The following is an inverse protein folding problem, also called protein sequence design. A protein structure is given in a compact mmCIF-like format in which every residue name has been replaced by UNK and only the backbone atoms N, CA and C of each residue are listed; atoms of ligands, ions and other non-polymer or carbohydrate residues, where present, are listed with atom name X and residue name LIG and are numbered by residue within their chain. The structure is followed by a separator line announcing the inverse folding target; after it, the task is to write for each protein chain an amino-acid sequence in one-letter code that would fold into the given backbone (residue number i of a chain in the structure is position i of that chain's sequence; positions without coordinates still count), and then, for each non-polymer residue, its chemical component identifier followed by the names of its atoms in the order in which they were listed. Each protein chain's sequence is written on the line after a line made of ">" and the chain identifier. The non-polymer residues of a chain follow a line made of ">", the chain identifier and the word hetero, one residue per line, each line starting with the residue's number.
data_IF_408619426840
#
_entry.id   IF_408619426840
#
_cell.length_a   1.000
_cell.length_b   1.000
_cell.length_c   1.000
_cell.angle_alpha   90.00
_cell.angle_beta   90.00
_cell.angle_gamma   90.00
#
_symmetry.space_group_name_H-M   'P 1'
#
loop_
_entity.id
_entity.type
_entity.pdbx_description
1 polymer ?
#
# COMPACT_ATOMS: atom_id res chain seq x y z
N UNK A 1 15.55 9.88 7.00
CA UNK A 1 14.81 8.40 6.26
C UNK A 1 14.24 8.11 7.72
N UNK A 2 12.77 8.54 7.64
CA UNK A 2 11.54 8.02 8.57
C UNK A 2 11.72 6.40 8.79
N UNK A 3 11.62 6.01 10.45
CA UNK A 3 11.45 4.95 10.23
C UNK A 3 9.86 4.81 10.40
N UNK A 4 9.28 3.39 10.59
CA UNK A 4 7.51 2.65 10.79
C UNK A 4 6.95 3.63 11.51
N UNK A 5 7.33 3.46 12.97
CA UNK A 5 6.42 4.45 13.55
C UNK A 5 6.47 6.22 13.16
N UNK A 6 7.79 6.43 12.88
CA UNK A 6 7.56 8.28 12.61
C UNK A 6 6.80 8.33 10.95
N UNK A 7 6.44 7.01 9.95
CA UNK A 7 5.98 7.40 8.73
C UNK A 7 4.47 7.12 9.61
N UNK A 8 4.07 6.21 10.26
CA UNK A 8 2.61 5.97 10.26
C UNK A 8 2.13 7.26 11.63
N UNK A 9 2.94 7.84 11.78
CA UNK A 9 2.24 9.15 12.52
C UNK A 9 1.91 10.48 11.88
N UNK A 10 3.32 10.56 10.75
CA UNK A 10 2.84 11.68 9.84
C UNK A 10 1.68 11.50 8.77
N UNK A 11 1.34 10.00 8.83
CA UNK A 11 0.14 9.23 8.25
C UNK A 11 -1.13 10.26 8.75
N UNK A 12 -1.21 9.61 9.88
CA UNK A 12 -2.17 10.53 10.76
C UNK A 12 -2.15 11.98 11.03
N UNK A 13 -1.37 12.41 10.87
CA UNK A 13 -1.85 13.89 10.51
C UNK A 13 -2.74 14.14 9.61
N UNK A 14 -2.89 13.45 9.00
CA UNK A 14 -3.77 13.69 7.42
C UNK A 14 -5.29 14.15 8.13
N UNK A 15 -6.04 14.57 7.84
CA UNK A 15 -7.49 14.83 7.73
C UNK A 15 -8.51 14.05 7.43
N UNK A 16 -8.90 13.88 8.48
CA UNK A 16 -9.59 12.28 8.65
C UNK A 16 -9.01 11.56 8.72
N UNK A 17 -7.91 11.00 8.82
CA UNK A 17 -7.09 9.86 9.21
C UNK A 17 -7.80 9.46 10.27
N UNK A 18 -8.10 8.06 10.11
CA UNK A 18 -8.36 6.88 11.37
C UNK A 18 -7.65 6.04 11.90
N UNK A 19 -7.15 5.19 10.99
CA UNK A 19 -5.88 4.58 11.52
C UNK A 19 -4.82 3.93 9.90
N UNK A 20 -4.12 3.94 9.96
CA UNK A 20 -2.75 3.42 9.45
C UNK A 20 -2.08 2.57 9.86
N UNK A 21 -1.31 1.55 8.69
CA UNK A 21 -0.22 0.54 8.90
C UNK A 21 0.58 0.48 7.71
N UNK A 22 2.10 -0.62 7.98
CA UNK A 22 2.60 -0.90 7.02
C UNK A 22 2.52 -2.47 7.54
N UNK A 23 2.32 -3.07 6.04
CA UNK A 23 1.62 -4.65 5.59
C UNK A 23 2.73 -5.21 5.26
N UNK A 24 3.37 -6.50 5.51
CA UNK A 24 3.54 -7.46 4.20
C UNK A 24 2.62 -7.72 3.61
N UNK A 25 2.64 -7.50 2.35
CA UNK A 25 1.49 -8.61 1.56
C UNK A 25 1.72 -9.83 1.19
N UNK A 26 3.11 -10.23 1.24
CA UNK A 26 3.11 -12.11 1.29
C UNK A 26 2.66 -12.54 2.36
N UNK A 27 3.39 -12.25 2.88
CA UNK A 27 2.73 -13.32 4.51
C UNK A 27 1.37 -12.19 5.36
N UNK A 28 1.13 -11.27 5.03
CA UNK A 28 -0.56 -10.46 5.67
C UNK A 28 -0.28 -9.96 7.28
N UNK A 29 1.25 -10.11 7.61
CA UNK A 29 1.88 -9.43 9.12
C UNK A 29 1.87 -7.84 8.65
N UNK A 30 0.62 -7.53 10.11
CA UNK A 30 1.05 -5.63 9.77
C UNK A 30 2.47 -5.87 10.76
N UNK A 31 3.95 -4.82 10.02
CA UNK A 31 5.20 -4.31 10.71
C UNK A 31 4.87 -3.28 11.41
N UNK A 32 3.77 -2.95 11.82
CA UNK A 32 3.43 -1.63 12.71
C UNK A 32 1.78 -1.12 11.84
N UNK A 33 0.95 -0.64 13.00
CA UNK A 33 -0.43 0.30 13.02
C UNK A 33 -0.29 1.12 13.79
N UNK A 34 -1.06 2.31 13.72
CA UNK A 34 -1.95 3.15 14.28
C UNK A 34 -3.24 3.56 14.10
N UNK A 35 -3.63 4.28 15.36
CA UNK A 35 -4.77 5.01 15.27
C UNK A 35 -5.79 3.77 15.55
N UNK A 36 -7.28 3.84 14.62
CA UNK A 36 -8.29 2.87 14.89
C UNK A 36 -8.03 1.71 13.50
N UNK A 37 -8.62 0.37 13.94
CA UNK A 37 -8.61 -0.73 12.42
C UNK A 37 -10.15 -0.58 12.70
N UNK A 38 -10.64 -0.74 10.94
CA UNK A 38 -11.80 -0.92 10.24
C UNK A 38 -12.94 -1.83 10.91
N UNK A 39 -12.35 -2.83 11.51
CA UNK A 39 -13.16 -4.21 12.20
C UNK A 39 -12.84 -4.33 13.12
N UNK A 40 -11.81 -3.64 14.10
CA UNK A 40 -11.33 -3.43 15.52
C UNK A 40 -10.34 -4.40 15.99
N UNK A 41 -9.66 -4.79 14.48
CA UNK A 41 -8.56 -6.20 15.11
C UNK A 41 -7.34 -5.86 13.82
N UNK A 42 -6.38 -5.03 14.13
CA UNK A 42 -5.25 -5.19 13.03
C UNK A 42 -4.83 -6.35 12.30
N UNK A 43 -4.89 -7.18 12.76
CA UNK A 43 -4.25 -8.89 12.22
C UNK A 43 -5.34 -8.84 11.31
N UNK A 44 -5.98 -8.87 11.74
CA UNK A 44 -7.27 -9.43 10.73
C UNK A 44 -7.50 -8.09 9.66
N UNK A 45 -7.35 -6.87 9.69
CA UNK A 45 -7.48 -5.80 8.84
C UNK A 45 -5.90 -6.24 7.74
N UNK A 46 -5.23 -6.00 8.30
CA UNK A 46 -3.71 -6.18 7.97
C UNK A 46 -3.54 -7.23 6.73
N UNK A 47 -4.29 -9.09 7.27
CA UNK A 47 -4.60 -9.99 6.23
C UNK A 47 -5.36 -9.99 4.75
N UNK A 48 -6.80 -8.94 5.28
CA UNK A 48 -7.84 -8.67 4.43
C UNK A 48 -6.71 -8.29 3.22
N UNK A 49 -6.30 -6.98 3.52
CA UNK A 49 -5.55 -5.88 2.53
C UNK A 49 -4.50 -6.32 2.04
N UNK A 50 -3.81 -7.29 2.64
CA UNK A 50 -2.97 -7.72 1.98
C UNK A 50 -3.31 -9.36 0.55
N UNK A 51 -4.42 -10.00 0.82
CA UNK A 51 -5.11 -10.40 -0.11
C UNK A 51 -5.47 -9.64 -1.44
N UNK A 52 -5.85 -8.40 -0.88
CA UNK A 52 -6.57 -7.57 -2.15
C UNK A 52 -4.78 -6.55 -2.67
N UNK A 53 -3.73 -6.71 -2.06
CA UNK A 53 -3.11 -6.07 -2.50
C UNK A 53 -2.04 -6.90 -3.31
N UNK A 54 -2.26 -8.21 -2.95
CA UNK A 54 -1.34 -9.43 -3.60
C UNK A 54 -2.35 -9.43 -5.24
N UNK A 55 -3.77 -9.74 -5.05
CA UNK A 55 -4.59 -10.05 -5.94
C UNK A 55 -4.31 -9.06 -7.00
N UNK A 56 -3.98 -7.47 -6.52
CA UNK A 56 -3.47 -6.80 -7.68
C UNK A 56 -2.56 -6.86 -8.22
N UNK A 57 -1.63 -6.69 -7.63
CA UNK A 57 0.08 -6.89 -7.95
C UNK A 57 -0.04 -8.74 -8.59
N UNK A 58 -0.76 -9.20 -9.10
CA UNK A 58 -0.35 -10.83 -9.48
C UNK A 58 -1.58 -10.83 -10.55
N UNK A 59 -3.05 -9.89 -10.69
CA UNK A 59 -3.83 -10.11 -11.81
C UNK A 59 -3.16 -9.56 -13.04
N UNK A 60 -3.03 -10.29 -14.04
CA UNK A 60 -2.68 -9.59 -15.44
C UNK A 60 -3.81 -8.35 -15.89
N UNK A 61 -4.91 -8.51 -15.42
CA UNK A 61 -6.02 -7.75 -15.18
C UNK A 61 -5.50 -6.09 -15.05
N UNK A 62 -4.46 -5.86 -13.82
CA UNK A 62 -3.81 -4.67 -13.36
C UNK A 62 -2.11 -4.63 -13.67
N UNK A 63 -1.38 -5.65 -13.99
CA UNK A 63 -0.01 -5.90 -14.01
C UNK A 63 -0.33 -7.17 -14.88
N UNK A 64 -0.02 -6.55 -16.69
CA UNK A 64 0.01 -6.69 -17.30
C UNK A 64 1.50 -7.08 -18.04
N UNK A 65 1.76 -8.65 -17.97
CA UNK A 65 3.26 -8.56 -19.14
C UNK A 65 3.46 -8.44 -20.40
N UNK A 66 4.01 -7.60 -20.71
CA UNK A 66 4.14 -6.97 -21.99
C UNK A 66 4.95 -7.81 -23.02
N UNK A 67 4.53 -9.31 -22.52
CA UNK A 67 5.02 -10.33 -23.85
C UNK A 67 4.07 -11.49 -23.81
N UNK A 68 2.96 -11.10 -24.80
CA UNK A 68 2.26 -11.87 -25.13
C UNK A 68 2.27 -13.03 -25.81
N UNK A 69 3.46 -13.05 -26.68
CA UNK A 69 3.86 -14.07 -27.94
C UNK A 69 5.81 -14.91 -27.24
N UNK A 70 5.55 -15.10 -26.37
CA UNK A 70 6.61 -15.80 -25.69
C UNK A 70 7.84 -16.33 -26.31
N UNK A 71 8.00 -15.22 -27.30
CA UNK A 71 9.38 -15.50 -28.64
C UNK A 71 10.30 -14.34 -28.59
N UNK A 72 10.11 -13.15 -27.30
CA UNK A 72 11.21 -13.05 -27.70
C UNK A 72 12.36 -13.46 -26.62
N UNK A 73 13.57 -14.34 -27.72
CA UNK A 73 14.73 -14.67 -26.65
C UNK A 73 15.73 -13.31 -26.49
N UNK A 74 15.00 -12.63 -25.79
CA UNK A 74 15.92 -11.38 -25.56
C UNK A 74 15.09 -11.70 -23.93
N UNK A 75 16.04 -11.79 -23.08
CA UNK A 75 16.44 -11.64 -21.60
C UNK A 75 15.89 -9.98 -21.68
N UNK A 76 14.29 -9.66 -21.71
CA UNK A 76 13.29 -8.05 -21.40
C UNK A 76 13.72 -7.55 -20.44
N UNK A 77 14.17 -6.27 -20.42
CA UNK A 77 14.91 -5.88 -19.00
C UNK A 77 13.99 -5.76 -17.95
N UNK A 78 14.01 -5.99 -17.22
CA UNK A 78 12.73 -6.43 -15.87
C UNK A 78 12.26 -5.12 -15.63
N UNK A 79 10.96 -4.83 -15.93
CA UNK A 79 10.41 -3.55 -15.60
C UNK A 79 10.68 -3.04 -14.21
N UNK A 80 11.99 -2.06 -14.03
CA UNK A 80 12.32 -1.01 -12.94
C UNK A 80 10.55 -0.89 -11.89
N UNK A 81 10.41 -1.74 -10.97
CA UNK A 81 9.16 -1.20 -10.03
C UNK A 81 7.95 -2.13 -10.10
N UNK A 82 6.84 -1.85 -9.49
CA UNK A 82 6.09 -2.27 -9.05
C UNK A 82 4.71 -2.30 -9.73
N UNK A 83 4.16 -3.23 -10.65
CA UNK A 83 3.15 -3.17 -11.79
C UNK A 83 2.20 -2.23 -11.51
N UNK A 84 1.74 -1.88 -10.07
CA UNK A 84 0.25 -1.75 -9.54
C UNK A 84 1.31 -0.47 -8.26
N UNK A 85 0.56 1.12 -8.71
CA UNK A 85 1.23 1.89 -7.85
C UNK A 85 0.22 2.29 -6.33
N UNK A 86 -0.78 2.57 -6.77
CA UNK A 86 -1.26 2.21 -5.33
C UNK A 86 -3.11 1.68 -5.82
N UNK A 87 -3.78 1.37 -4.85
CA UNK A 87 -5.36 1.08 -4.60
C UNK A 87 -5.91 2.16 -3.78
N UNK A 88 -7.19 1.96 -4.31
CA UNK A 88 -7.90 2.88 -3.79
C UNK A 88 -9.49 2.57 -3.52
N UNK A 89 -9.91 2.17 -2.31
CA UNK A 89 -11.76 1.40 -2.17
C UNK A 89 -12.35 2.73 -1.29
N UNK A 90 -13.03 2.92 -1.88
CA UNK A 90 -14.41 3.84 -1.70
C UNK A 90 -15.91 3.14 -1.06
N UNK A 91 -15.87 3.09 0.01
CA UNK A 91 -16.84 2.06 0.88
C UNK A 91 -18.15 3.60 1.49
N UNK A 92 -19.10 2.95 1.67
CA UNK A 92 -19.89 4.34 2.35
C UNK A 92 -19.78 4.87 3.62
N UNK A 93 -18.71 4.85 4.36
CA UNK A 93 -18.12 5.42 5.70
C UNK A 93 -16.77 5.80 5.76
N UNK A 94 -16.01 5.72 4.28
CA UNK A 94 -14.28 5.98 4.28
C UNK A 94 -13.46 5.62 2.62
N UNK A 95 -12.26 5.48 3.15
CA UNK A 95 -11.99 4.98 1.69
C UNK A 95 -10.36 4.97 2.08
N UNK A 96 -10.24 3.41 1.86
CA UNK A 96 -9.07 2.64 2.34
C UNK A 96 -8.09 2.41 0.70
N UNK A 97 -6.66 3.35 1.48
CA UNK A 97 -6.01 3.26 0.47
C UNK A 97 -4.45 2.48 1.07
N UNK A 98 -4.26 1.77 -0.11
CA UNK A 98 -2.81 1.08 -0.24
C UNK A 98 -1.79 1.22 -0.89
N UNK A 99 -0.85 1.76 -0.83
CA UNK A 99 0.33 2.34 -1.50
C UNK A 99 1.69 0.88 -1.37
N UNK A 100 2.10 0.58 -2.11
CA UNK A 100 2.98 -0.04 -2.32
C UNK A 100 4.12 0.91 -2.22
N UNK A 101 5.41 0.05 -1.36
CA UNK A 101 6.52 0.45 -0.99
C UNK A 101 7.94 0.18 -1.67
N UNK A 102 8.22 0.86 -2.60
CA UNK A 102 9.10 0.34 -3.45
C UNK A 102 10.47 0.37 -3.07
N UNK A 103 10.99 -0.69 -2.60
CA UNK A 103 12.13 -0.76 -1.47
C UNK A 103 13.41 -1.33 -2.80
N UNK A 104 14.62 -0.93 -2.18
CA UNK A 104 15.87 -1.71 -2.86
C UNK A 104 16.44 -2.87 -2.45
N UNK A 105 15.49 -3.48 -1.47
CA UNK A 105 15.57 -5.23 -1.23
C UNK A 105 14.24 -5.68 -1.90
N UNK A 106 14.41 -7.02 -1.87
CA UNK A 106 12.94 -7.46 -2.47
C UNK A 106 11.92 -7.53 -1.18
N UNK A 107 11.34 -6.56 -0.99
CA UNK A 107 10.66 -6.48 0.20
C UNK A 107 9.08 -6.20 -1.09
N UNK A 108 8.01 -6.76 0.01
CA UNK A 108 6.77 -7.22 -0.75
C UNK A 108 5.81 -6.01 0.88
N UNK A 109 6.11 -4.89 0.76
CA UNK A 109 5.26 -4.08 2.06
C UNK A 109 4.70 -2.89 1.09
N UNK A 110 3.30 -2.84 1.67
CA UNK A 110 2.18 -1.39 1.29
C UNK A 110 2.57 -0.51 2.87
N UNK A 111 1.94 0.30 2.33
CA UNK A 111 1.62 1.59 3.49
C UNK A 111 0.05 1.77 3.18
N UNK A 112 -0.94 1.27 4.05
CA UNK A 112 -2.24 1.77 4.31
C UNK A 112 -2.89 2.83 5.25
N UNK A 113 -3.94 3.40 4.44
CA UNK A 113 -4.18 3.93 5.59
C UNK A 113 -6.09 4.00 4.99
N UNK A 114 -6.44 4.10 6.32
CA UNK A 114 -8.17 4.58 6.35
C UNK A 114 -8.27 5.81 6.54
N UNK A 115 -9.37 6.52 5.99
CA UNK A 115 -9.83 7.86 5.65
C UNK A 115 -11.27 8.00 5.75
N UNK A 116 -11.68 8.39 6.87
CA UNK A 116 -13.05 9.30 6.87
C UNK A 116 -13.80 9.91 5.54
N UNK A 117 -14.75 9.12 5.46
CA UNK A 117 -15.40 9.95 3.96
C UNK A 117 -15.78 11.27 3.99
N UNK A 118 -15.93 12.20 5.00
CA UNK A 118 -16.28 13.75 5.99
C UNK A 118 -15.53 14.44 5.75
N UNK A 119 -14.53 13.98 6.81
CA UNK A 119 -13.56 15.08 6.97
C UNK A 119 -12.22 14.48 6.00
N UNK A 120 -12.54 13.65 5.61
CA UNK A 120 -10.72 12.94 4.63
C UNK A 120 -10.79 13.76 3.35
N UNK A 121 -9.72 14.15 3.57
CA UNK A 121 -8.45 14.97 2.00
C UNK A 121 -8.04 13.83 1.13
N UNK A 122 -8.91 13.15 0.18
CA UNK A 122 -8.16 11.82 -0.31
C UNK A 122 -7.35 12.57 -1.59
N UNK A 123 -7.17 13.53 -2.29
CA UNK A 123 -6.51 14.05 -3.10
C UNK A 123 -4.95 14.53 -2.16
N UNK A 124 -5.50 14.80 -0.93
CA UNK A 124 -3.91 15.30 -0.08
C UNK A 124 -3.17 13.86 0.38
N UNK A 125 -4.27 12.60 0.88
CA UNK A 125 -3.89 11.49 1.25
C UNK A 125 -2.92 10.81 0.75
N UNK A 126 -3.58 10.75 -1.12
CA UNK A 126 -2.78 9.92 -1.92
C UNK A 126 -0.79 10.81 -2.37
N UNK A 127 -1.05 12.02 -2.16
CA UNK A 127 0.09 12.81 -2.46
C UNK A 127 0.99 12.28 -1.07
N UNK A 128 0.66 12.36 0.19
CA UNK A 128 1.50 12.45 1.09
C UNK A 128 1.89 10.58 1.11
N UNK A 129 0.79 9.66 1.43
CA UNK A 129 0.95 8.37 1.13
C UNK A 129 2.38 8.20 -0.21
N UNK A 130 2.44 8.80 -1.09
CA UNK A 130 3.26 8.59 -2.39
C UNK A 130 4.75 8.98 -1.60
N UNK A 131 4.52 10.46 -0.96
CA UNK A 131 5.83 11.10 -0.33
C UNK A 131 6.09 10.18 0.99
N UNK A 132 5.38 9.87 1.74
CA UNK A 132 6.13 8.72 2.52
C UNK A 132 6.33 7.77 2.10
N UNK A 133 5.99 6.46 1.34
CA UNK A 133 6.39 5.40 0.63
C UNK A 133 8.29 5.52 0.14
N UNK A 134 8.20 6.66 -0.76
CA UNK A 134 9.31 7.14 -1.02
C UNK A 134 10.56 7.38 -0.25
N UNK A 135 10.16 7.81 1.17
CA UNK A 135 11.00 8.15 1.90
C UNK A 135 11.25 7.08 3.04
N UNK A 136 10.17 5.86 3.34
CA UNK A 136 10.25 4.98 4.17
C UNK A 136 11.44 4.09 3.83
N UNK A 137 12.27 3.93 4.82
CA UNK A 137 13.60 2.67 4.91
C UNK A 137 13.01 1.46 5.87
N UNK A 138 12.98 0.25 5.13
CA UNK A 138 13.25 -0.79 6.12
C UNK A 138 14.34 -1.16 6.29
N UNK A 139 15.05 -0.87 7.70
CA UNK A 139 16.38 -1.29 7.98
C UNK A 139 16.02 -2.75 8.48
#
# INVERSE_FOLDING_TARGET
>A
MPGIDECLYEAMTLPGARGAAIVDWTSGLALGSVGDSPNGDYEATAAETAEVARAAAEYQAFAPVDDPDGVSGQEGTPREGLPVEDLMLTTRSGFHLIRYVETTFDSSVFLYLWLDRHTGNLAMARIRLRSLAERLVLV
#
